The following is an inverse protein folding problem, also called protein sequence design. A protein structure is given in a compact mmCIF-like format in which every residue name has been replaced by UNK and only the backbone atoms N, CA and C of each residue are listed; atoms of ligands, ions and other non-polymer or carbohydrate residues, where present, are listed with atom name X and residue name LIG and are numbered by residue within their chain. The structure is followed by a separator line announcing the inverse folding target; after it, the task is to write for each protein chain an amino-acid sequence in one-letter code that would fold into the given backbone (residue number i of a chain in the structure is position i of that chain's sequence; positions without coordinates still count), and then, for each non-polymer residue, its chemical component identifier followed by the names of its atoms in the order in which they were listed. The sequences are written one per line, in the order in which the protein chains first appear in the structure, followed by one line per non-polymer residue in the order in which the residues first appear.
data_IF_681949213851
#
_entry.id   IF_681949213851
#
_cell.length_a   1.000
_cell.length_b   1.000
_cell.length_c   1.000
_cell.angle_alpha   90.00
_cell.angle_beta   90.00
_cell.angle_gamma   90.00
#
_symmetry.space_group_name_H-M   'P 1'
#
loop_
_entity.id
_entity.type
_entity.pdbx_description
1 polymer ?
#
# COMPACT_ATOMS: atom_id res chain seq x y z
N UNK A 1 -37.64 70.50 -27.29
CA UNK A 1 -38.94 70.86 -26.81
C UNK A 1 -39.48 69.12 -27.33
N UNK A 2 -40.69 69.21 -26.68
CA UNK A 2 -41.25 67.32 -27.13
C UNK A 2 -40.66 66.12 -27.67
N UNK A 3 -40.97 65.45 -26.19
CA UNK A 3 -41.66 64.26 -26.17
C UNK A 3 -42.41 63.88 -27.12
N UNK A 4 -42.29 62.69 -28.11
CA UNK A 4 -43.14 61.72 -28.13
C UNK A 4 -42.91 60.66 -28.99
N UNK A 5 -42.58 59.26 -28.59
CA UNK A 5 -43.49 57.79 -29.11
C UNK A 5 -42.30 56.32 -29.06
N UNK A 6 -43.23 55.78 -27.93
CA UNK A 6 -43.00 54.54 -27.29
C UNK A 6 -42.30 53.72 -28.86
N UNK A 7 -41.30 52.78 -28.20
CA UNK A 7 -41.24 51.63 -28.36
C UNK A 7 -39.76 50.60 -28.26
N UNK A 8 -39.51 49.51 -27.68
CA UNK A 8 -38.12 49.07 -27.47
C UNK A 8 -37.20 49.09 -25.95
N UNK A 9 -38.22 48.80 -24.69
CA UNK A 9 -37.75 48.43 -23.38
C UNK A 9 -36.32 47.13 -23.74
N UNK A 10 -35.20 47.26 -23.53
CA UNK A 10 -34.27 46.20 -23.94
C UNK A 10 -34.81 45.54 -22.00
N UNK A 11 -35.28 44.42 -22.13
CA UNK A 11 -35.31 43.05 -20.83
C UNK A 11 -34.60 43.21 -20.45
N UNK A 12 -33.85 43.41 -19.33
CA UNK A 12 -32.55 43.18 -18.38
C UNK A 12 -32.94 41.60 -17.98
N UNK A 13 -32.57 40.77 -18.53
CA UNK A 13 -33.23 39.27 -18.28
C UNK A 13 -32.31 38.86 -17.06
N UNK A 14 -32.93 39.03 -15.67
CA UNK A 14 -32.19 38.29 -14.46
C UNK A 14 -31.75 37.52 -14.50
N UNK A 15 -30.85 37.23 -14.68
CA UNK A 15 -29.39 36.12 -14.69
C UNK A 15 -29.29 35.51 -13.37
N UNK A 16 -30.20 34.99 -12.73
CA UNK A 16 -30.23 34.40 -11.13
C UNK A 16 -29.32 33.38 -11.20
N UNK A 17 -28.48 33.42 -11.07
CA UNK A 17 -26.82 32.73 -11.01
C UNK A 17 -27.55 32.46 -9.50
N UNK A 18 -28.00 31.09 -9.42
CA UNK A 18 -27.65 30.17 -8.38
C UNK A 18 -26.72 29.80 -8.10
N UNK A 19 -25.79 30.58 -7.37
CA UNK A 19 -24.48 29.57 -6.79
C UNK A 19 -24.53 28.47 -6.19
N UNK A 20 -24.47 27.32 -6.42
CA UNK A 20 -24.76 26.00 -5.54
C UNK A 20 -23.35 26.14 -4.26
N UNK A 21 -23.74 26.93 -3.54
CA UNK A 21 -22.81 26.88 -2.25
C UNK A 21 -22.42 25.94 -1.73
N UNK A 22 -21.53 25.12 -1.81
CA UNK A 22 -21.17 23.86 -1.58
C UNK A 22 -21.29 23.59 0.07
N UNK A 23 -21.20 22.30 1.06
CA UNK A 23 -21.71 22.48 2.19
C UNK A 23 -20.64 22.56 3.00
N UNK A 24 -19.23 22.35 2.41
CA UNK A 24 -18.19 23.83 3.59
C UNK A 24 -18.67 25.25 3.73
N UNK A 25 -20.00 25.82 2.84
CA UNK A 25 -20.55 27.55 2.91
C UNK A 25 -21.20 27.50 4.15
N UNK A 26 -21.75 25.99 4.59
CA UNK A 26 -22.77 26.38 5.13
C UNK A 26 -21.93 26.15 7.16
N UNK A 27 -22.43 27.28 7.58
CA UNK A 27 -21.83 26.87 9.02
C UNK A 27 -22.39 25.82 10.16
N UNK A 28 -21.63 24.91 10.16
CA UNK A 28 -21.99 24.25 11.08
C UNK A 28 -22.30 24.08 12.30
N UNK A 29 -23.15 23.77 13.13
CA UNK A 29 -23.75 24.36 14.33
C UNK A 29 -23.19 22.89 15.27
N UNK A 30 -21.74 22.76 15.33
CA UNK A 30 -21.26 22.00 16.25
C UNK A 30 -21.29 22.70 17.72
N UNK A 31 -22.39 22.25 19.04
CA UNK A 31 -21.81 22.87 20.18
C UNK A 31 -21.91 24.07 20.67
N UNK A 32 -22.88 24.80 21.45
CA UNK A 32 -22.76 25.91 21.93
C UNK A 32 -21.90 26.20 23.33
N UNK A 33 -20.64 25.64 23.19
CA UNK A 33 -19.68 26.19 23.91
C UNK A 33 -19.79 27.50 24.81
N UNK A 34 -19.03 27.68 25.62
CA UNK A 34 -19.02 29.23 26.66
C UNK A 34 -19.37 30.33 25.62
N UNK A 35 -20.19 31.22 25.90
CA UNK A 35 -20.49 32.55 25.35
C UNK A 35 -19.22 33.19 25.28
N UNK A 36 -18.34 33.41 25.98
CA UNK A 36 -17.29 33.94 26.29
C UNK A 36 -16.33 33.60 24.72
N UNK A 37 -16.07 32.89 24.05
CA UNK A 37 -15.14 32.79 22.87
C UNK A 37 -15.59 33.44 21.40
N UNK A 38 -15.15 34.88 21.34
CA UNK A 38 -15.24 35.74 19.92
C UNK A 38 -14.43 34.86 18.86
N UNK A 39 -15.25 34.65 17.86
CA UNK A 39 -14.79 33.54 16.92
C UNK A 39 -14.43 34.15 15.30
N UNK A 40 -13.54 35.06 16.15
CA UNK A 40 -12.84 35.85 14.57
C UNK A 40 -11.83 34.50 14.15
N UNK A 41 -11.59 35.05 12.53
CA UNK A 41 -10.61 34.50 11.89
C UNK A 41 -9.32 34.19 12.42
N UNK A 42 -8.76 32.83 12.24
CA UNK A 42 -7.77 31.88 13.37
C UNK A 42 -6.33 32.38 12.81
N UNK A 43 -6.28 33.16 11.33
CA UNK A 43 -4.99 34.10 10.83
C UNK A 43 -4.92 35.43 11.59
N UNK A 44 -6.01 36.26 12.28
CA UNK A 44 -6.02 37.75 12.82
C UNK A 44 -6.21 37.63 14.51
N UNK A 45 -6.08 36.06 14.84
CA UNK A 45 -6.07 35.71 16.00
C UNK A 45 -4.29 35.74 16.42
N UNK A 46 -3.96 36.58 17.47
CA UNK A 46 -2.99 36.79 18.62
C UNK A 46 -3.18 36.12 19.92
N UNK A 47 -2.91 34.93 19.33
CA UNK A 47 -2.63 33.87 20.21
C UNK A 47 -0.98 34.24 21.30
N UNK A 48 -0.97 34.95 22.20
CA UNK A 48 -0.06 34.69 23.58
C UNK A 48 0.71 33.69 23.68
N UNK A 49 2.17 33.62 23.30
CA UNK A 49 2.94 32.34 23.13
C UNK A 49 3.14 31.66 24.63
N UNK A 50 1.71 30.62 24.86
CA UNK A 50 2.20 29.83 25.90
C UNK A 50 2.68 28.91 25.85
N UNK A 51 3.92 29.24 26.22
CA UNK A 51 5.29 27.91 26.68
C UNK A 51 4.32 27.28 27.83
N UNK A 52 4.12 25.96 27.12
CA UNK A 52 3.64 24.64 28.32
C UNK A 52 4.79 24.36 28.70
N UNK A 53 4.96 24.73 30.06
CA UNK A 53 6.42 23.91 30.74
C UNK A 53 6.73 22.48 30.62
N UNK A 54 6.76 22.02 29.01
CA UNK A 54 6.85 20.34 29.18
C UNK A 54 7.85 19.68 30.23
N UNK A 55 8.56 20.59 30.81
CA UNK A 55 10.16 19.44 31.77
C UNK A 55 8.96 18.92 32.92
N UNK A 56 8.11 19.54 33.37
CA UNK A 56 7.11 19.58 34.24
C UNK A 56 6.06 17.84 34.21
N UNK A 57 6.11 17.61 32.99
CA UNK A 57 5.74 16.31 32.57
C UNK A 57 6.17 15.07 31.86
N UNK A 58 7.61 15.72 31.42
CA UNK A 58 8.48 15.15 30.18
C UNK A 58 9.31 14.01 31.70
N UNK A 59 9.18 14.06 33.08
CA UNK A 59 10.05 13.44 33.76
C UNK A 59 9.17 12.94 35.08
N UNK A 60 7.82 12.90 35.02
CA UNK A 60 7.16 12.15 36.07
C UNK A 60 7.46 10.30 35.65
N UNK A 61 8.78 10.08 36.39
CA UNK A 61 8.60 8.39 36.50
C UNK A 61 7.73 8.36 37.69
N UNK A 62 6.46 6.92 37.37
CA UNK A 62 5.86 6.29 38.09
C UNK A 62 6.65 5.30 39.01
N UNK A 63 8.02 4.96 38.93
CA UNK A 63 8.66 4.00 39.62
C UNK A 63 8.86 4.37 41.00
N UNK A 64 8.92 3.36 41.86
CA UNK A 64 9.56 4.01 43.41
C UNK A 64 10.87 4.52 43.51
N UNK A 65 11.36 5.57 43.88
CA UNK A 65 12.47 6.32 43.59
C UNK A 65 13.88 5.00 43.98
N UNK A 66 14.34 4.17 44.46
CA UNK A 66 14.80 2.91 44.05
C UNK A 66 14.96 2.49 43.38
N UNK A 67 14.13 2.47 42.35
CA UNK A 67 14.12 1.84 40.90
C UNK A 67 13.58 2.94 39.55
N UNK A 68 14.27 4.06 40.00
CA UNK A 68 14.29 5.07 38.82
C UNK A 68 15.71 5.66 38.17
N UNK A 69 16.92 4.96 39.23
CA UNK A 69 17.88 5.47 38.61
C UNK A 69 18.87 4.08 37.94
N UNK A 70 18.09 2.71 38.17
CA UNK A 70 18.08 1.76 37.00
C UNK A 70 17.66 1.72 35.53
N UNK A 71 18.19 1.36 34.78
CA UNK A 71 17.75 1.42 33.40
C UNK A 71 17.44 -0.28 33.41
N UNK A 72 16.26 -0.55 32.97
CA UNK A 72 15.81 -1.66 32.76
C UNK A 72 16.60 -2.94 31.50
N UNK A 73 17.87 -4.14 31.82
CA UNK A 73 18.71 -4.53 31.20
C UNK A 73 17.55 -5.64 30.40
N UNK A 74 18.27 -6.08 29.64
CA UNK A 74 17.97 -6.93 28.39
C UNK A 74 17.47 -7.86 29.20
N UNK A 75 17.78 -8.66 30.21
CA UNK A 75 17.57 -9.61 31.21
C UNK A 75 16.08 -9.38 31.75
N UNK A 76 16.13 -8.23 32.33
CA UNK A 76 14.31 -7.65 32.95
C UNK A 76 13.67 -7.63 32.16
N UNK A 77 13.96 -6.93 31.05
CA UNK A 77 12.30 -7.01 29.69
C UNK A 77 12.55 -8.47 29.37
N UNK A 78 13.05 -9.17 29.40
CA UNK A 78 12.63 -11.00 28.56
C UNK A 78 12.17 -11.46 29.95
N UNK A 79 12.83 -11.26 30.86
CA UNK A 79 12.14 -11.48 32.50
C UNK A 79 10.18 -11.35 32.49
N UNK A 80 10.43 -9.72 31.80
CA UNK A 80 8.65 -9.37 32.11
C UNK A 80 8.05 -9.58 31.21
N UNK A 81 8.69 -9.96 29.56
CA UNK A 81 7.61 -10.35 28.83
C UNK A 81 7.88 -11.79 28.47
N UNK A 82 8.01 -13.05 29.52
CA UNK A 82 7.99 -13.91 29.89
C UNK A 82 6.98 -14.20 30.79
N UNK A 83 7.02 -13.63 31.58
CA UNK A 83 5.84 -13.27 32.73
C UNK A 83 4.90 -12.99 32.52
N UNK A 84 4.73 -12.28 31.44
CA UNK A 84 3.52 -11.39 30.60
C UNK A 84 2.59 -12.47 29.22
N UNK A 85 3.72 -13.05 28.74
CA UNK A 85 3.22 -14.39 27.65
C UNK A 85 2.39 -15.30 28.83
N UNK A 86 2.43 -15.40 29.78
CA UNK A 86 1.78 -16.54 30.89
C UNK A 86 -0.30 -15.87 30.89
N UNK A 87 -0.14 -14.01 30.66
CA UNK A 87 -1.39 -13.66 30.99
C UNK A 87 -2.40 -14.26 29.42
N UNK A 88 -3.32 -14.78 30.30
CA UNK A 88 -4.43 -15.15 28.96
C UNK A 88 -4.96 -14.07 27.78
N UNK A 89 -5.02 -12.94 28.49
CA UNK A 89 -5.34 -11.37 27.96
C UNK A 89 -4.08 -11.40 26.73
N UNK A 90 -3.83 -10.64 25.61
CA UNK A 90 -3.10 -10.06 24.92
C UNK A 90 -3.00 -8.61 25.44
N UNK A 91 -2.10 -7.99 26.29
CA UNK A 91 -2.11 -6.70 26.27
C UNK A 91 -1.02 -5.89 25.35
N UNK A 92 -1.44 -4.47 25.32
CA UNK A 92 -0.73 -4.04 24.58
C UNK A 92 0.74 -3.88 25.01
N UNK A 93 1.53 -4.37 25.84
CA UNK A 93 3.40 -3.95 25.93
C UNK A 93 3.76 -5.34 25.25
N UNK A 94 2.99 -6.24 25.03
CA UNK A 94 2.86 -7.48 24.03
C UNK A 94 3.57 -7.45 22.63
N UNK A 95 2.95 -6.26 21.99
CA UNK A 95 3.19 -5.40 20.68
C UNK A 95 4.04 -4.74 20.64
N UNK A 96 5.11 -3.89 21.70
CA UNK A 96 6.00 -2.92 21.59
C UNK A 96 7.30 -3.28 22.28
N UNK A 97 7.22 -4.81 22.57
CA UNK A 97 8.67 -5.46 23.71
C UNK A 97 8.80 -6.64 22.61
N UNK A 98 9.87 -6.91 22.37
CA UNK A 98 10.61 -8.03 21.80
C UNK A 98 11.07 -8.70 22.74
N UNK A 99 11.32 -10.01 22.71
CA UNK A 99 12.53 -11.01 23.44
C UNK A 99 13.25 -10.88 22.79
N UNK A 100 14.40 -10.79 23.21
CA UNK A 100 15.79 -10.61 22.38
C UNK A 100 16.86 -11.45 23.74
N UNK A 101 17.21 -12.19 22.63
CA UNK A 101 17.91 -13.73 23.28
C UNK A 101 19.33 -13.40 22.93
N UNK A 102 20.51 -13.01 23.75
CA UNK A 102 21.48 -12.85 23.39
C UNK A 102 22.24 -14.13 22.78
N UNK A 103 21.77 -15.20 22.78
CA UNK A 103 22.40 -16.06 23.16
C UNK A 103 21.67 -17.33 22.59
N UNK A 104 21.20 -16.45 21.13
CA UNK A 104 20.12 -17.29 20.26
C UNK A 104 20.66 -18.45 19.65
N UNK A 105 20.58 -19.56 20.26
CA UNK A 105 20.80 -21.12 19.18
C UNK A 105 19.82 -21.04 18.58
N UNK A 106 19.53 -21.70 17.35
CA UNK A 106 18.52 -22.37 16.86
C UNK A 106 18.89 -23.48 17.43
N UNK A 107 16.82 -24.10 17.68
CA UNK A 107 17.00 -25.50 17.80
C UNK A 107 16.96 -26.92 16.68
N UNK A 108 17.37 -27.98 16.78
CA UNK A 108 17.03 -28.91 15.60
C UNK A 108 16.73 -28.71 14.56
N UNK A 109 15.11 -27.96 14.86
CA UNK A 109 13.87 -27.93 13.86
C UNK A 109 14.05 -26.66 13.66
N UNK A 110 14.19 -25.65 14.23
CA UNK A 110 14.96 -24.08 13.81
C UNK A 110 15.78 -23.96 12.85
N UNK A 111 16.93 -24.42 12.98
CA UNK A 111 18.01 -24.69 12.20
C UNK A 111 17.61 -25.65 10.55
N UNK A 112 16.76 -26.88 10.80
CA UNK A 112 15.84 -27.30 9.65
C UNK A 112 15.10 -26.17 8.68
N UNK A 113 14.33 -25.60 9.67
CA UNK A 113 13.21 -24.25 9.14
C UNK A 113 14.16 -23.70 8.51
N UNK A 114 15.16 -22.89 9.07
CA UNK A 114 15.53 -22.08 8.78
C UNK A 114 16.44 -22.44 7.29
N UNK A 115 17.21 -23.84 6.86
CA UNK A 115 17.94 -24.12 5.49
C UNK A 115 16.81 -24.84 4.82
N UNK A 116 15.21 -24.58 4.97
CA UNK A 116 14.45 -24.78 4.51
C UNK A 116 14.24 -23.32 3.58
N UNK A 117 13.86 -22.46 3.81
CA UNK A 117 13.58 -20.84 3.74
C UNK A 117 14.60 -20.28 2.76
N UNK A 118 16.41 -20.14 3.29
CA UNK A 118 17.11 -20.64 2.11
C UNK A 118 16.88 -21.42 1.25
N UNK A 119 17.24 -22.22 1.18
CA UNK A 119 16.70 -23.43 0.03
C UNK A 119 15.49 -22.74 -1.18
N UNK A 120 14.86 -22.69 -0.06
CA UNK A 120 13.30 -21.32 -1.14
C UNK A 120 13.95 -20.43 -1.55
N UNK A 121 14.38 -19.58 -0.92
CA UNK A 121 14.58 -18.28 -1.50
C UNK A 121 16.12 -18.38 -2.66
N UNK A 122 16.69 -19.14 -2.47
CA UNK A 122 18.22 -19.55 -3.62
C UNK A 122 17.16 -20.04 -4.39
N UNK A 123 16.22 -20.61 -4.88
CA UNK A 123 15.13 -21.28 -5.76
C UNK A 123 14.35 -20.52 -6.59
N UNK A 124 13.69 -19.17 -5.73
CA UNK A 124 12.88 -18.46 -6.26
C UNK A 124 13.56 -17.25 -6.97
N UNK A 125 14.92 -16.86 -6.68
CA UNK A 125 15.94 -16.43 -7.06
C UNK A 125 15.80 -16.63 -8.59
N UNK A 126 16.30 -15.56 -9.62
CA UNK A 126 16.22 -15.81 -11.12
C UNK A 126 17.43 -17.12 -11.24
N UNK A 127 16.81 -17.92 -12.13
CA UNK A 127 17.91 -18.51 -12.30
C UNK A 127 19.03 -17.65 -13.33
N UNK A 128 19.99 -17.47 -12.76
CA UNK A 128 21.48 -16.94 -12.85
C UNK A 128 22.10 -18.57 -13.59
N UNK A 129 21.95 -18.73 -15.22
CA UNK A 129 22.74 -19.45 -16.08
C UNK A 129 23.51 -18.59 -16.72
N UNK A 130 25.95 -19.38 -16.31
CA UNK A 130 27.54 -18.57 -16.75
C UNK A 130 27.85 -19.28 -18.02
N UNK A 131 27.91 -18.17 -18.78
CA UNK A 131 28.52 -17.82 -20.13
C UNK A 131 30.02 -18.46 -20.26
N UNK A 132 30.78 -19.27 -20.44
CA UNK A 132 31.89 -20.03 -20.17
C UNK A 132 33.38 -18.95 -20.73
N UNK A 133 32.82 -17.85 -20.71
CA UNK A 133 34.04 -16.44 -21.27
C UNK A 133 33.36 -14.92 -20.35
N UNK A 134 32.49 -15.14 -19.51
CA UNK A 134 32.30 -14.04 -18.89
C UNK A 134 33.82 -13.46 -17.89
N UNK A 135 34.12 -12.56 -17.90
CA UNK A 135 35.52 -11.97 -17.64
C UNK A 135 34.98 -12.25 -16.18
N UNK A 136 35.89 -12.84 -15.48
CA UNK A 136 36.11 -12.63 -13.49
C UNK A 136 36.63 -11.66 -13.18
N UNK A 137 35.93 -10.86 -12.42
CA UNK A 137 36.21 -10.21 -11.19
C UNK A 137 36.91 -10.90 -9.70
N UNK A 138 37.67 -10.61 -9.14
CA UNK A 138 38.44 -11.49 -8.18
C UNK A 138 37.28 -12.37 -6.87
N UNK A 139 36.05 -11.40 -7.04
CA UNK A 139 34.60 -11.83 -6.21
C UNK A 139 34.28 -12.95 -6.47
N UNK A 140 34.50 -13.88 -7.11
CA UNK A 140 34.01 -15.00 -7.81
C UNK A 140 32.28 -15.08 -8.07
N UNK A 141 31.64 -13.92 -7.98
CA UNK A 141 30.47 -13.73 -8.42
C UNK A 141 30.19 -13.96 -9.77
N UNK A 142 30.17 -14.68 -10.67
CA UNK A 142 29.83 -14.70 -11.98
C UNK A 142 28.61 -14.84 -11.95
N UNK A 143 28.15 -13.41 -13.00
CA UNK A 143 26.92 -13.31 -12.64
C UNK A 143 26.55 -14.17 -14.40
N UNK A 144 25.13 -14.55 -14.55
CA UNK A 144 24.32 -15.06 -15.48
C UNK A 144 23.29 -13.60 -15.73
N UNK A 145 22.99 -13.45 -16.61
CA UNK A 145 22.10 -12.13 -16.71
C UNK A 145 21.05 -12.17 -18.15
N UNK A 146 19.64 -10.80 -17.74
CA UNK A 146 18.86 -10.86 -17.92
C UNK A 146 19.53 -10.15 -20.12
N UNK A 147 20.82 -10.17 -20.13
CA UNK A 147 21.61 -9.23 -21.45
C UNK A 147 21.58 -10.00 -22.76
N UNK A 148 20.95 -11.07 -22.96
CA UNK A 148 20.29 -11.50 -24.10
C UNK A 148 18.79 -11.16 -24.79
N UNK A 149 18.44 -10.32 -23.73
CA UNK A 149 17.23 -9.75 -24.15
C UNK A 149 17.70 -8.16 -24.69
N UNK A 150 17.40 -7.38 -25.49
CA UNK A 150 17.18 -6.20 -25.65
C UNK A 150 16.88 -5.27 -24.28
N UNK A 151 17.56 -4.29 -24.18
CA UNK A 151 17.27 -2.87 -22.78
C UNK A 151 16.00 -2.55 -23.08
N UNK A 152 15.51 -2.06 -21.73
CA UNK A 152 14.04 -2.03 -21.56
C UNK A 152 13.13 -2.62 -22.17
N UNK A 153 13.67 -3.89 -22.42
CA UNK A 153 12.75 -5.37 -23.10
C UNK A 153 11.32 -5.86 -21.74
N UNK A 154 10.62 -5.22 -21.84
CA UNK A 154 9.13 -5.57 -20.88
C UNK A 154 8.76 -7.47 -21.50
N UNK A 155 8.45 -8.23 -20.27
CA UNK A 155 8.23 -9.62 -20.81
C UNK A 155 7.67 -10.48 -19.88
N UNK A 156 6.65 -11.48 -20.01
CA UNK A 156 5.79 -12.18 -19.05
C UNK A 156 6.98 -13.40 -18.61
N UNK A 157 6.95 -13.65 -17.59
CA UNK A 157 7.84 -14.68 -17.31
C UNK A 157 7.11 -16.24 -17.28
N UNK A 158 7.15 -16.85 -17.89
CA UNK A 158 6.46 -18.05 -17.91
C UNK A 158 5.94 -19.06 -17.09
N UNK A 159 4.56 -19.31 -17.07
CA UNK A 159 4.15 -20.53 -16.26
C UNK A 159 3.51 -19.39 -15.18
N UNK A 160 3.21 -18.57 -15.18
CA UNK A 160 2.70 -17.55 -14.50
C UNK A 160 1.38 -16.84 -14.41
N UNK A 161 0.52 -17.16 -15.66
CA UNK A 161 -0.41 -16.41 -15.97
C UNK A 161 -1.75 -16.83 -15.08
N UNK A 162 -1.74 -17.69 -14.40
CA UNK A 162 -3.02 -18.11 -13.35
C UNK A 162 -2.32 -17.63 -12.13
N UNK A 163 -1.77 -16.63 -12.07
CA UNK A 163 -1.12 -15.80 -11.05
C UNK A 163 -1.14 -16.15 -9.72
N UNK A 164 -2.03 -16.33 -8.75
CA UNK A 164 -1.86 -17.04 -7.05
C UNK A 164 -2.52 -18.81 -7.86
N UNK A 165 -2.75 -18.98 -8.53
CA UNK A 165 -3.21 -20.71 -8.95
C UNK A 165 -1.87 -21.39 -9.35
N UNK A 166 -1.02 -20.69 -9.70
CA UNK A 166 0.25 -20.80 -10.25
C UNK A 166 1.60 -21.23 -8.95
N UNK A 167 2.29 -21.90 -8.40
CA UNK A 167 3.06 -21.90 -7.88
C UNK A 167 4.59 -21.42 -8.11
N UNK A 168 4.52 -21.03 -9.34
CA UNK A 168 5.60 -20.20 -10.29
C UNK A 168 6.07 -18.77 -9.88
N UNK A 169 4.46 -17.93 -9.83
CA UNK A 169 4.18 -16.99 -9.61
C UNK A 169 4.72 -16.02 -8.24
N UNK A 170 3.91 -17.01 -7.35
CA UNK A 170 4.25 -16.97 -6.12
C UNK A 170 5.65 -17.09 -5.46
N UNK A 171 6.30 -18.39 -6.08
CA UNK A 171 8.07 -18.12 -6.38
C UNK A 171 8.72 -16.92 -6.36
N UNK A 172 8.58 -16.36 -7.72
CA UNK A 172 9.39 -15.46 -8.15
C UNK A 172 8.69 -13.87 -7.75
N UNK A 173 7.88 -14.19 -7.50
CA UNK A 173 7.16 -12.45 -7.09
C UNK A 173 8.03 -12.37 -5.00
N UNK A 174 8.19 -13.19 -4.66
CA UNK A 174 8.65 -13.14 -3.30
C UNK A 174 10.29 -12.86 -3.22
N UNK A 175 10.96 -12.59 -4.36
CA UNK A 175 12.00 -11.93 -4.67
C UNK A 175 12.24 -10.83 -5.88
N UNK A 176 11.36 -10.20 -5.85
CA UNK A 176 10.92 -8.97 -6.63
C UNK A 176 10.49 -8.04 -6.24
N UNK A 177 10.86 -6.74 -6.17
CA UNK A 177 9.83 -5.77 -5.77
C UNK A 177 8.62 -5.09 -6.09
N UNK A 178 7.37 -5.73 -6.55
CA UNK A 178 6.37 -6.06 -7.13
C UNK A 178 5.69 -4.32 -7.09
N UNK A 179 4.91 -4.22 -8.27
CA UNK A 179 4.03 -2.73 -7.73
C UNK A 179 3.16 -2.45 -6.58
N UNK A 180 2.63 -3.96 -6.55
CA UNK A 180 1.46 -3.89 -5.06
C UNK A 180 2.40 -3.53 -3.98
N UNK A 181 3.94 -3.87 -3.76
CA UNK A 181 4.84 -3.44 -2.55
C UNK A 181 5.99 -2.68 -2.20
N UNK A 182 5.85 -1.57 -4.11
CA UNK A 182 6.75 -0.81 -4.12
C UNK A 182 6.42 0.23 -3.27
N UNK A 183 5.01 1.17 -2.87
CA UNK A 183 5.17 1.64 -2.26
C UNK A 183 6.02 1.63 -0.85
N UNK A 184 5.74 0.58 -0.05
CA UNK A 184 6.14 -0.22 1.25
C UNK A 184 7.53 -0.27 1.18
N UNK A 185 7.88 -1.00 0.05
CA UNK A 185 9.36 -1.10 -0.06
C UNK A 185 10.31 0.83 -0.09
N UNK A 186 9.88 1.41 -0.82
CA UNK A 186 10.26 2.63 -1.05
C UNK A 186 10.43 3.66 0.40
N UNK A 187 9.15 3.27 1.51
CA UNK A 187 9.27 3.81 2.64
C UNK A 187 9.41 3.26 3.71
N UNK A 188 10.70 2.13 3.56
CA UNK A 188 10.60 1.28 4.86
C UNK A 188 11.77 1.81 5.46
N UNK A 189 11.82 1.64 6.98
CA UNK A 189 12.75 1.76 8.16
C UNK A 189 13.11 0.67 8.35
N UNK A 190 14.46 0.96 9.01
CA UNK A 190 15.35 -0.31 9.83
C UNK A 190 14.14 -1.16 10.82
N UNK A 191 13.54 -0.30 11.24
CA UNK A 191 12.26 -0.96 12.54
C UNK A 191 11.35 -2.05 11.82
N UNK A 192 10.86 -1.88 10.25
CA UNK A 192 9.83 -2.39 9.48
C UNK A 192 10.81 -3.19 8.41
N UNK A 193 12.02 -3.79 8.82
CA UNK A 193 13.25 -4.35 7.75
C UNK A 193 12.57 -6.05 7.63
N UNK A 194 13.07 -5.93 8.88
CA UNK A 194 12.97 -7.52 9.45
C UNK A 194 11.42 -7.96 9.44
N UNK A 195 10.45 -7.14 9.47
CA UNK A 195 9.09 -7.82 9.35
C UNK A 195 8.45 -7.85 8.00
N UNK A 196 9.18 -6.82 7.39
CA UNK A 196 9.22 -6.43 5.57
C UNK A 196 9.17 -7.91 5.14
N UNK A 197 10.83 -8.06 5.37
CA UNK A 197 11.42 -9.62 4.65
C UNK A 197 10.58 -10.72 4.97
N UNK A 198 10.22 -10.83 5.69
CA UNK A 198 9.61 -12.30 6.63
C UNK A 198 8.51 -12.30 5.68
N UNK A 199 7.47 -11.00 6.12
CA UNK A 199 6.01 -11.59 5.06
C UNK A 199 6.40 -11.72 3.65
N UNK A 200 7.32 -10.87 3.03
CA UNK A 200 7.91 -10.60 1.63
C UNK A 200 8.41 -11.95 1.06
N UNK A 201 9.64 -12.01 1.76
CA UNK A 201 10.64 -13.28 0.77
C UNK A 201 9.48 -14.99 1.20
N UNK A 202 8.81 -15.20 2.45
CA UNK A 202 8.55 -16.40 2.83
C UNK A 202 7.10 -16.07 3.65
N UNK A 203 6.03 -15.29 3.38
CA UNK A 203 4.66 -15.30 3.14
C UNK A 203 4.51 -15.72 4.58
N UNK A 204 4.58 -15.49 5.83
CA UNK A 204 4.36 -16.32 6.55
C UNK A 204 3.48 -15.69 7.32
N UNK A 205 2.58 -14.63 7.31
CA UNK A 205 1.23 -14.05 8.34
C UNK A 205 0.64 -13.21 7.41
N UNK A 206 0.56 -14.08 5.82
CA UNK A 206 -0.59 -13.79 4.95
C UNK A 206 -2.21 -13.53 5.46
N UNK A 207 -2.78 -12.90 6.21
CA UNK A 207 -4.25 -12.78 6.49
C UNK A 207 -5.14 -12.30 5.17
N UNK A 208 -6.16 -13.29 4.89
CA UNK A 208 -7.36 -12.94 4.05
C UNK A 208 -8.98 -12.11 4.27
N UNK A 209 -9.08 -10.97 4.05
CA UNK A 209 -9.36 -10.03 4.44
C UNK A 209 -11.20 -10.45 4.32
N UNK A 210 -12.25 -10.12 4.64
CA UNK A 210 -13.35 -10.17 3.94
C UNK A 210 -13.87 -9.17 2.49
N UNK A 211 -12.36 -7.91 2.76
CA UNK A 211 -12.84 -7.15 1.78
C UNK A 211 -11.51 -7.67 0.54
N UNK A 212 -10.49 -8.46 0.75
CA UNK A 212 -9.91 -9.04 -0.05
C UNK A 212 -10.90 -10.00 -0.76
N UNK A 213 -11.27 -10.85 -0.17
CA UNK A 213 -11.96 -12.01 -0.57
C UNK A 213 -13.43 -11.91 -1.20
N UNK A 214 -13.58 -10.29 -1.05
CA UNK A 214 -14.64 -10.17 -2.27
C UNK A 214 -14.29 -9.21 -3.21
N UNK A 215 -13.02 -8.54 -3.17
CA UNK A 215 -12.02 -8.00 -4.29
C UNK A 215 -11.85 -9.43 -5.37
N UNK A 216 -11.35 -10.50 -5.35
CA UNK A 216 -10.75 -11.15 -5.70
C UNK A 216 -12.06 -12.45 -6.52
N UNK A 217 -13.33 -12.19 -5.64
CA UNK A 217 -14.46 -12.41 -5.95
C UNK A 217 -15.24 -12.10 -7.05
N UNK A 218 -14.79 -10.56 -7.23
CA UNK A 218 -15.58 -9.54 -8.17
C UNK A 218 -14.57 -8.96 -9.42
N UNK A 219 -13.14 -9.27 -9.13
CA UNK A 219 -12.58 -8.54 -9.62
C UNK A 219 -12.71 -9.25 -11.68
N UNK A 220 -13.01 -10.59 -11.86
CA UNK A 220 -13.55 -10.90 -13.02
C UNK A 220 -14.61 -10.59 -13.46
N UNK A 221 -15.75 -10.36 -12.96
CA UNK A 221 -16.91 -9.25 -13.04
C UNK A 221 -16.84 -8.19 -13.63
N UNK A 222 -16.10 -7.44 -12.61
CA UNK A 222 -15.32 -6.23 -13.46
C UNK A 222 -14.78 -6.22 -14.63
N UNK A 223 -14.02 -7.19 -14.93
CA UNK A 223 -12.88 -7.62 -16.25
C UNK A 223 -13.69 -7.35 -17.27
N UNK A 224 -14.74 -8.48 -17.15
CA UNK A 224 -16.30 -8.57 -18.19
C UNK A 224 -16.83 -7.61 -18.72
N UNK A 225 -17.27 -6.98 -17.37
CA UNK A 225 -18.15 -5.61 -17.72
C UNK A 225 -17.21 -4.58 -18.49
N UNK A 226 -16.01 -4.31 -18.51
CA UNK A 226 -15.24 -3.02 -18.61
C UNK A 226 -14.50 -3.86 -20.13
N UNK A 227 -14.63 -5.15 -20.55
CA UNK A 227 -14.35 -5.55 -22.18
C UNK A 227 -15.64 -5.55 -22.56
N UNK A 228 -16.63 -5.76 -22.44
CA UNK A 228 -17.90 -5.63 -22.77
C UNK A 228 -17.73 -4.20 -23.61
N UNK A 229 -17.52 -3.09 -22.80
CA UNK A 229 -17.45 -1.33 -22.70
C UNK A 229 -17.02 -1.56 -24.02
N UNK A 230 -15.50 -1.67 -23.63
CA UNK A 230 -14.33 -1.54 -24.82
C UNK A 230 -14.41 -1.89 -26.19
N UNK A 231 -15.22 -3.30 -26.59
CA UNK A 231 -15.32 -3.83 -27.29
C UNK A 231 -16.50 -3.06 -28.38
N UNK A 232 -17.52 -2.50 -27.80
CA UNK A 232 -18.10 -1.67 -28.57
C UNK A 232 -17.43 -0.23 -29.29
N UNK A 233 -15.93 -0.23 -28.31
CA UNK A 233 -15.62 0.74 -29.25
C UNK A 233 -13.98 0.49 -30.04
N UNK A 234 -14.22 -1.00 -30.29
CA UNK A 234 -13.14 -1.72 -31.10
C UNK A 234 -11.90 -2.15 -30.55
N UNK A 235 -11.54 -1.66 -28.74
CA UNK A 235 -10.05 -2.18 -28.12
C UNK A 235 -10.51 -3.74 -28.02
N UNK A 236 -8.75 -4.08 -27.67
CA UNK A 236 -8.35 -5.73 -27.57
C UNK A 236 -7.87 -5.76 -25.67
N UNK A 237 -7.99 -6.50 -25.22
CA UNK A 237 -7.33 -6.96 -23.73
C UNK A 237 -7.01 -7.93 -24.03
N UNK A 238 -6.17 -8.28 -23.59
CA UNK A 238 -5.42 -9.46 -23.15
C UNK A 238 -5.57 -9.35 -21.23
N UNK A 239 -6.72 -10.82 -20.87
CA UNK A 239 -7.24 -10.47 -19.44
C UNK A 239 -6.42 -11.30 -18.92
N UNK A 240 -5.62 -12.67 -18.76
CA UNK A 240 -4.87 -13.78 -18.00
C UNK A 240 -3.15 -12.94 -18.53
N UNK A 241 -2.74 -12.13 -17.28
CA UNK A 241 -1.38 -11.70 -17.82
C UNK A 241 -1.00 -12.13 -16.38
N UNK A 242 0.57 -12.70 -16.30
CA UNK A 242 1.23 -13.15 -15.26
C UNK A 242 2.30 -12.07 -14.97
N UNK A 243 3.61 -12.58 -14.50
CA UNK A 243 4.23 -12.24 -13.49
C UNK A 243 5.78 -11.37 -14.59
N UNK A 244 4.95 -9.93 -15.28
CA UNK A 244 6.25 -9.17 -16.04
C UNK A 244 7.39 -8.70 -15.18
N UNK A 245 7.87 -8.66 -15.87
CA UNK A 245 9.71 -7.52 -15.44
C UNK A 245 9.86 -6.70 -16.74
N UNK A 246 11.09 -5.97 -16.16
CA UNK A 246 11.80 -5.82 -17.71
C UNK A 246 13.35 -5.89 -17.51
N UNK A 247 13.74 -5.92 -18.13
CA UNK A 247 15.17 -6.72 -18.67
C UNK A 247 16.18 -5.33 -17.77
N UNK A 248 16.48 -3.89 -17.95
CA UNK A 248 16.99 -2.66 -16.86
C UNK A 248 16.59 -2.91 -15.54
N UNK A 249 15.35 -3.57 -15.11
CA UNK A 249 15.55 -3.31 -13.85
C UNK A 249 14.38 -4.37 -13.49
N UNK A 250 15.48 -6.05 -13.37
CA UNK A 250 15.44 -7.39 -12.96
C UNK A 250 15.02 -7.15 -11.76
N UNK A 251 14.78 -6.56 -10.36
CA UNK A 251 14.37 -6.33 -9.22
C UNK A 251 13.08 -6.14 -9.52
N UNK A 252 12.35 -5.31 -10.30
CA UNK A 252 11.12 -4.65 -10.14
C UNK A 252 10.22 -5.46 -10.73
N UNK A 253 8.70 -5.69 -10.60
CA UNK A 253 8.00 -6.53 -11.76
C UNK A 253 6.14 -5.85 -11.41
N UNK A 254 5.01 -6.55 -11.98
CA UNK A 254 4.25 -6.20 -11.63
C UNK A 254 3.38 -7.69 -12.10
N UNK A 255 2.04 -7.32 -11.92
CA UNK A 255 0.72 -8.42 -12.52
C UNK A 255 -0.30 -7.58 -12.98
N UNK A 256 -0.72 -6.89 -13.90
CA UNK A 256 -1.23 -5.93 -14.42
C UNK A 256 -2.90 -6.75 -14.02
N UNK A 257 -4.02 -6.09 -13.92
CA UNK A 257 -5.33 -6.66 -14.35
C UNK A 257 -5.44 -6.71 -15.67
N UNK A 258 -5.10 -6.31 -16.50
CA UNK A 258 -4.98 -6.42 -18.01
C UNK A 258 -3.97 -5.80 -18.78
N UNK A 259 -3.69 -5.47 -20.17
CA UNK A 259 -3.22 -4.72 -21.15
C UNK A 259 -4.20 -4.43 -22.17
N UNK A 260 -4.99 -3.25 -22.41
CA UNK A 260 -5.45 -2.30 -23.41
C UNK A 260 -4.93 -2.23 -24.91
N UNK A 261 -4.84 -3.06 -25.86
CA UNK A 261 -4.46 -2.54 -26.99
C UNK A 261 -5.91 -1.66 -28.23
N UNK A 262 -5.63 -0.23 -28.33
CA UNK A 262 -6.42 0.40 -29.40
C UNK A 262 -5.49 0.58 -30.76
N UNK A 263 -6.50 0.94 -31.61
CA UNK A 263 -6.04 0.98 -33.03
C UNK A 263 -5.58 2.55 -32.93
N UNK A 264 -5.44 2.84 -31.81
CA UNK A 264 -5.65 4.76 -32.17
C UNK A 264 -4.72 5.49 -31.10
N UNK A 265 -4.18 4.41 -29.96
CA UNK A 265 -3.80 5.14 -28.75
C UNK A 265 -2.54 3.74 -28.41
N UNK A 266 -1.67 4.62 -27.61
CA UNK A 266 -0.31 3.43 -27.32
C UNK A 266 -1.17 2.29 -26.25
N UNK A 267 -0.55 1.66 -25.94
CA UNK A 267 -0.96 -0.09 -24.98
C UNK A 267 -1.08 0.62 -23.76
N UNK A 268 -2.70 0.18 -22.91
CA UNK A 268 -2.88 0.91 -21.77
C UNK A 268 -2.97 -0.60 -20.71
N UNK A 269 -2.67 0.43 -19.43
CA UNK A 269 -2.69 -0.56 -18.47
C UNK A 269 -3.61 -0.66 -17.50
N UNK A 270 -4.47 -1.88 -17.46
CA UNK A 270 -5.78 -2.52 -16.78
C UNK A 270 -5.14 -2.78 -15.42
N UNK A 271 -6.27 -1.77 -14.10
CA UNK A 271 -6.16 -2.30 -13.04
C UNK A 271 -7.53 -1.84 -12.37
N UNK A 272 -7.64 -3.02 -12.18
CA UNK A 272 -8.89 -3.20 -10.88
C UNK A 272 -9.27 -3.55 -9.49
N UNK A 273 -10.45 -2.44 -9.40
CA UNK A 273 -10.55 -2.29 -7.66
C UNK A 273 -12.14 -2.03 -7.55
N UNK A 274 -12.48 -3.02 -6.62
CA UNK A 274 -13.60 -3.82 -6.63
C UNK A 274 -13.40 -3.10 -4.99
N UNK A 275 -14.40 -2.57 -4.47
CA UNK A 275 -14.20 -1.83 -3.28
C UNK A 275 -15.76 -1.99 -2.38
N UNK A 276 -15.25 -3.30 -1.76
CA UNK A 276 -16.27 -3.71 -0.74
C UNK A 276 -17.58 -2.87 0.32
N UNK A 277 -16.47 -1.61 0.19
CA UNK A 277 -17.68 -0.44 0.98
C UNK A 277 -18.76 0.10 -0.06
N UNK A 278 -18.79 -0.48 -1.09
CA UNK A 278 -19.64 0.29 -2.18
C UNK A 278 -21.12 -1.08 -2.58
N UNK A 279 -20.41 -2.19 -2.06
CA UNK A 279 -22.18 -2.63 -2.03
C UNK A 279 -23.63 -2.57 -2.21
N UNK A 280 -23.85 -1.81 -1.08
CA UNK A 280 -24.77 -1.98 -0.47
C UNK A 280 -25.33 -0.07 -1.47
N UNK A 281 -24.36 0.55 -2.15
CA UNK A 281 -24.72 1.63 -2.53
C UNK A 281 -25.07 1.43 -4.25
N UNK A 282 -24.65 0.21 -5.26
CA UNK A 282 -24.74 0.06 -5.95
C UNK A 282 -26.60 -0.39 -6.60
N UNK A 283 -27.54 -0.20 -5.49
CA UNK A 283 -28.72 -0.09 -5.27
C UNK A 283 -29.40 1.33 -5.62
N UNK A 284 -28.20 2.10 -5.98
CA UNK A 284 -28.46 3.83 -6.37
C UNK A 284 -27.52 3.74 -8.07
N UNK A 285 -27.74 2.78 -8.84
CA UNK A 285 -26.90 2.96 -10.33
C UNK A 285 -27.11 4.63 -10.64
N UNK A 286 -25.90 5.28 -10.81
CA UNK A 286 -26.06 6.44 -11.68
C UNK A 286 -26.96 6.53 -12.57
N UNK A 287 -27.47 7.67 -12.92
CA UNK A 287 -28.61 7.80 -14.33
C UNK A 287 -28.23 8.41 -15.53
N UNK A 288 -26.76 8.04 -15.46
CA UNK A 288 -25.43 8.91 -16.47
C UNK A 288 -25.02 8.45 -17.59
N UNK A 289 -25.68 6.82 -17.61
CA UNK A 289 -25.59 6.47 -18.95
C UNK A 289 -27.03 6.14 -19.76
N UNK A 290 -27.46 6.87 -19.94
CA UNK A 290 -28.92 6.54 -20.68
C UNK A 290 -28.88 7.80 -21.50
#
# INVERSE_FOLDING_TARGET
MYDRSLKGTPLLILTSIMKTVTCTSRPCEWNRGSLQRNPGNIRDKLYPAYKIDVKRRQHFDPRPTSHRTKEATQQDINNFMSALSKNPEKTRWQYHLELKYTDYDLDCKGKKRLAMLCRKFLKNLPEVIVTENAPTTEDGLIAYTYNSLPEDTVYEIPGTRTQGGSMNWGGRRSVLVTASVAYRAFHLTDRGLSGFLQSHLWSIDQAITPAMAYGTKHEPIARDAYMKWRHENRDVIDGELGLHVNSSYPGLGCSPDGIVYSPSMPPGLLEIKCLSAQKDKASRVPTAFK
#
